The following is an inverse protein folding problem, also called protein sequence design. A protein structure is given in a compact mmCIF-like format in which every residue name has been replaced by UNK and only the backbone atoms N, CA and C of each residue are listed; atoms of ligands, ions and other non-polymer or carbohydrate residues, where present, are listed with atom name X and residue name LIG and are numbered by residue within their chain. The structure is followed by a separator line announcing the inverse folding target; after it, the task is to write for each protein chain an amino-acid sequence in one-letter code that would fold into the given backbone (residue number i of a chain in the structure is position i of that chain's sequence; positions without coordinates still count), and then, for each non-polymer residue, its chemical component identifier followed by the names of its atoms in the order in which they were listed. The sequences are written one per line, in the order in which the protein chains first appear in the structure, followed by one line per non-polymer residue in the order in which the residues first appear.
data_IF_624212791702
#
_entry.id   IF_624212791702
#
_cell.length_a   1.000
_cell.length_b   1.000
_cell.length_c   1.000
_cell.angle_alpha   90.00
_cell.angle_beta   90.00
_cell.angle_gamma   90.00
#
_symmetry.space_group_name_H-M   'P 1'
#
loop_
_entity.id
_entity.type
_entity.pdbx_description
1 polymer ?
#
# COMPACT_ATOMS: atom_id res chain seq x y z
N UNK A 1 -1.17 1.49 21.74
CA UNK A 1 -1.83 1.00 20.37
C UNK A 1 -1.57 1.38 19.18
N UNK A 2 -1.28 3.14 19.03
CA UNK A 2 -1.22 3.71 17.96
C UNK A 2 0.47 3.71 17.29
N UNK A 3 1.59 3.74 18.25
CA UNK A 3 2.77 3.29 18.09
C UNK A 3 2.87 1.80 17.94
N UNK A 4 2.30 1.16 17.97
CA UNK A 4 3.00 -0.29 17.31
C UNK A 4 2.16 -0.39 16.15
N UNK A 5 0.81 -0.16 16.11
CA UNK A 5 0.39 0.01 15.03
C UNK A 5 1.27 0.74 13.43
N UNK A 6 1.84 1.93 14.29
CA UNK A 6 2.39 2.74 13.20
C UNK A 6 3.72 1.93 12.61
N UNK A 7 4.74 1.14 13.88
CA UNK A 7 5.76 0.48 13.55
C UNK A 7 5.33 -1.00 12.35
N UNK A 8 3.88 -1.57 12.83
CA UNK A 8 3.87 -2.77 11.69
C UNK A 8 3.94 -1.65 10.06
N UNK A 9 3.13 -0.74 10.71
CA UNK A 9 2.84 0.10 8.61
C UNK A 9 4.37 0.79 8.33
N UNK A 10 5.36 0.52 9.47
CA UNK A 10 6.97 1.15 8.66
C UNK A 10 7.45 -0.68 8.16
N UNK A 11 7.20 -1.31 9.04
CA UNK A 11 7.79 -3.04 8.48
C UNK A 11 7.02 -3.41 7.34
N UNK A 12 5.78 -3.05 6.70
CA UNK A 12 5.17 -2.93 5.56
C UNK A 12 5.57 -2.19 4.69
N UNK A 13 5.69 -1.17 4.91
CA UNK A 13 6.75 0.05 4.08
C UNK A 13 7.62 -0.86 3.79
N UNK A 14 8.66 -1.14 4.48
CA UNK A 14 9.86 -1.36 4.28
C UNK A 14 9.95 -3.04 3.30
N UNK A 15 8.96 -3.73 3.50
CA UNK A 15 8.80 -4.98 3.20
C UNK A 15 8.16 -5.28 1.61
N UNK A 16 7.39 -4.18 2.18
CA UNK A 16 6.84 -4.43 0.79
C UNK A 16 6.77 -3.56 -0.73
N UNK A 17 7.31 -2.02 -0.54
CA UNK A 17 8.00 -0.97 -1.12
C UNK A 17 9.51 -1.40 -1.14
N UNK A 18 9.65 -2.22 -0.83
CA UNK A 18 11.09 -2.62 -1.08
C UNK A 18 11.87 -2.69 -3.02
N UNK A 19 12.91 -1.88 -3.07
CA UNK A 19 13.04 -2.13 -4.77
C UNK A 19 13.24 -3.44 -5.08
N UNK A 20 13.52 -3.86 -6.62
CA UNK A 20 13.13 -5.57 -7.25
C UNK A 20 12.72 -6.40 -6.32
N UNK A 21 11.76 -6.55 -5.56
CA UNK A 21 11.29 -7.45 -4.82
C UNK A 21 10.28 -8.34 -5.99
N UNK A 22 9.38 -7.30 -6.79
CA UNK A 22 8.79 -7.51 -7.19
C UNK A 22 8.54 -7.99 -9.08
N UNK A 23 8.08 -9.42 -9.20
CA UNK A 23 8.43 -9.93 -10.61
C UNK A 23 7.22 -9.89 -11.22
N UNK A 24 6.04 -9.60 -11.18
CA UNK A 24 5.14 -9.35 -11.21
C UNK A 24 4.73 -8.85 -13.05
N UNK A 25 5.43 -8.07 -13.09
CA UNK A 25 5.56 -7.10 -14.13
C UNK A 25 6.23 -7.51 -15.45
N UNK A 26 4.94 -6.31 -16.80
CA UNK A 26 6.15 -7.15 -17.87
C UNK A 26 7.30 -7.16 -18.57
N UNK A 27 8.02 -6.77 -17.59
CA UNK A 27 9.34 -6.79 -17.74
C UNK A 27 10.04 -7.24 -16.56
N UNK A 28 9.57 -7.72 -15.59
CA UNK A 28 9.74 -9.15 -14.52
C UNK A 28 10.52 -7.76 -13.20
N UNK A 29 10.73 -6.30 -13.11
CA UNK A 29 11.50 -6.19 -12.41
C UNK A 29 10.55 -4.35 -12.22
N UNK A 30 10.75 -3.50 -10.78
CA UNK A 30 9.98 -2.22 -10.86
C UNK A 30 9.48 -1.62 -12.21
N UNK A 31 8.65 -1.03 -12.41
CA UNK A 31 8.26 -0.28 -13.47
C UNK A 31 8.42 1.28 -13.49
N UNK A 32 9.23 1.75 -14.51
CA UNK A 32 9.66 3.65 -14.37
C UNK A 32 8.50 3.57 -15.79
N UNK A 33 7.27 4.52 -15.24
CA UNK A 33 6.43 5.08 -16.35
C UNK A 33 7.72 5.59 -17.18
N UNK A 34 7.45 5.23 -18.56
CA UNK A 34 7.84 5.89 -19.71
C UNK A 34 7.78 7.27 -19.53
N UNK A 35 6.51 7.66 -19.60
CA UNK A 35 6.08 9.09 -19.34
C UNK A 35 5.43 9.44 -17.85
N UNK A 36 6.13 10.07 -17.40
CA UNK A 36 5.76 9.76 -15.66
C UNK A 36 4.36 10.77 -15.96
N UNK A 37 3.30 10.54 -14.48
CA UNK A 37 2.50 10.78 -14.64
C UNK A 37 1.85 11.78 -14.49
N UNK A 38 2.79 12.66 -13.83
CA UNK A 38 2.97 14.14 -13.62
C UNK A 38 2.95 14.98 -14.86
N UNK A 39 3.43 14.20 -16.40
CA UNK A 39 3.83 14.89 -17.50
C UNK A 39 2.13 15.42 -18.02
N UNK A 40 1.96 16.02 -19.37
CA UNK A 40 0.89 15.64 -19.91
C UNK A 40 0.76 14.61 -20.97
N UNK A 41 2.07 14.08 -21.50
CA UNK A 41 2.23 12.51 -22.19
C UNK A 41 1.54 11.46 -21.15
N UNK A 42 1.68 11.41 -19.37
CA UNK A 42 1.57 10.60 -19.11
C UNK A 42 -0.19 9.94 -18.59
N UNK A 43 0.00 8.41 -19.19
CA UNK A 43 -1.67 8.02 -18.76
C UNK A 43 -1.21 6.77 -17.83
N UNK A 44 -1.89 7.47 -16.36
CA UNK A 44 -0.98 6.19 -15.36
C UNK A 44 -2.40 4.96 -15.34
N UNK A 45 -3.46 5.10 -16.08
CA UNK A 45 -4.59 3.72 -16.68
C UNK A 45 -4.16 3.17 -17.25
N UNK A 46 -3.53 3.54 -18.11
CA UNK A 46 -2.93 2.74 -19.26
C UNK A 46 -1.79 2.21 -18.79
N UNK A 47 -1.12 2.52 -18.33
CA UNK A 47 0.00 2.33 -17.29
C UNK A 47 -0.57 0.88 -16.28
N UNK A 48 -1.03 1.43 -15.96
CA UNK A 48 -1.50 0.04 -14.60
C UNK A 48 -2.32 -0.80 -15.56
N UNK A 49 -3.29 -0.61 -16.53
CA UNK A 49 -3.70 -1.34 -17.02
C UNK A 49 -2.80 -2.64 -17.96
N UNK A 50 -2.16 -2.21 -18.24
CA UNK A 50 -0.78 -2.56 -19.29
C UNK A 50 -0.45 -3.93 -18.17
N UNK A 51 0.01 -3.20 -17.21
CA UNK A 51 0.68 -4.23 -16.12
C UNK A 51 -0.34 -5.49 -15.31
N UNK A 52 -2.04 -4.99 -15.09
CA UNK A 52 -2.54 -6.16 -14.86
C UNK A 52 -2.59 -6.76 -15.87
N UNK A 53 -3.02 -6.70 -17.14
CA UNK A 53 -2.44 -7.29 -18.05
C UNK A 53 -1.73 -8.47 -18.08
N UNK A 54 -0.13 -8.08 -18.12
CA UNK A 54 0.92 -8.90 -17.95
C UNK A 54 0.70 -9.54 -16.65
N UNK A 55 0.59 -9.32 -15.43
CA UNK A 55 0.57 -10.22 -14.26
C UNK A 55 -0.30 -11.74 -14.75
N UNK A 56 -2.07 -10.97 -15.15
CA UNK A 56 -2.47 -11.64 -15.63
C UNK A 56 -2.22 -12.98 -16.28
N UNK A 57 -1.39 -12.46 -17.65
CA UNK A 57 -0.71 -13.07 -18.35
C UNK A 57 0.23 -14.32 -18.16
N UNK A 58 0.86 -13.81 -16.83
CA UNK A 58 1.80 -14.59 -16.22
C UNK A 58 1.37 -15.65 -15.22
N UNK A 59 0.71 -15.06 -14.35
CA UNK A 59 0.19 -16.00 -13.05
C UNK A 59 -1.85 -16.41 -13.43
N UNK A 60 -1.86 -15.77 -14.11
CA UNK A 60 -3.67 -16.43 -14.35
C UNK A 60 -4.32 -16.03 -13.33
N UNK A 61 -3.60 -14.52 -12.52
CA UNK A 61 -4.47 -14.12 -11.59
C UNK A 61 -4.65 -12.41 -11.52
N UNK A 62 -5.40 -12.30 -11.64
CA UNK A 62 -6.04 -10.59 -11.79
C UNK A 62 -5.69 -10.24 -10.43
N UNK A 63 -4.67 -8.77 -10.50
CA UNK A 63 -4.26 -8.33 -9.05
C UNK A 63 -6.28 -7.28 -8.50
N UNK A 64 -5.91 -7.37 -7.48
CA UNK A 64 -7.10 -6.84 -6.82
C UNK A 64 -6.82 -5.34 -5.97
N UNK A 65 -5.91 -5.01 -5.48
CA UNK A 65 -5.80 -4.35 -4.76
C UNK A 65 -4.75 -3.56 -5.00
N UNK A 66 -4.38 -2.18 -5.09
CA UNK A 66 -3.64 -1.14 -5.47
C UNK A 66 -3.29 0.03 -4.41
N UNK A 67 -1.67 -0.03 -3.52
CA UNK A 67 -1.31 1.09 -2.54
C UNK A 67 -0.59 2.38 -3.30
N UNK A 68 -1.50 3.37 -3.09
CA UNK A 68 -0.25 4.64 -3.79
C UNK A 68 0.29 5.36 -2.67
N UNK A 69 1.37 6.16 -3.04
CA UNK A 69 1.66 7.02 -2.14
C UNK A 69 1.28 8.11 -2.24
N UNK A 70 1.56 8.78 -1.37
CA UNK A 70 0.95 10.10 -1.35
C UNK A 70 1.09 11.70 -2.25
N UNK A 71 2.05 11.42 -3.14
CA UNK A 71 2.11 12.48 -4.30
C UNK A 71 1.88 11.57 -5.52
N UNK A 72 2.10 10.30 -5.04
CA UNK A 72 1.51 9.36 -6.55
C UNK A 72 0.30 9.38 -6.78
N UNK A 73 -0.53 9.40 -5.80
CA UNK A 73 -2.21 9.64 -5.37
C UNK A 73 -2.19 11.11 -6.18
N UNK A 74 -1.85 12.47 -5.19
CA UNK A 74 -1.65 13.72 -5.85
C UNK A 74 -1.89 13.72 -7.39
N UNK A 75 -0.92 13.61 -8.02
CA UNK A 75 -0.22 13.41 -9.43
C UNK A 75 -1.54 12.66 -9.98
N UNK A 76 -2.25 11.39 -10.01
CA UNK A 76 -3.34 10.82 -10.05
C UNK A 76 -4.66 11.38 -10.50
N UNK A 77 -5.00 12.27 -9.60
CA UNK A 77 -5.99 13.00 -9.26
C UNK A 77 -6.22 14.17 -10.66
N UNK A 78 -5.11 14.50 -10.55
CA UNK A 78 -4.73 15.88 -11.42
C UNK A 78 -4.21 15.35 -12.89
N UNK A 79 -4.21 13.65 -12.92
CA UNK A 79 -4.10 14.11 -14.55
C UNK A 79 -4.97 13.98 -15.60
N UNK A 80 -4.85 14.60 -16.72
CA UNK A 80 -6.06 14.73 -17.75
C UNK A 80 -6.92 13.66 -18.40
N UNK A 81 -5.85 12.64 -17.99
CA UNK A 81 -6.37 11.20 -18.59
C UNK A 81 -7.48 10.45 -17.70
N UNK A 82 -7.09 11.42 -16.75
CA UNK A 82 -7.98 10.51 -15.88
C UNK A 82 -9.86 11.26 -15.90
N UNK A 83 -9.52 12.45 -15.57
CA UNK A 83 -10.03 13.68 -15.30
C UNK A 83 -11.12 13.46 -16.67
N UNK A 84 -10.39 13.13 -17.89
CA UNK A 84 -11.58 13.05 -19.16
C UNK A 84 -12.67 12.07 -19.24
N UNK A 85 -11.66 10.69 -18.61
CA UNK A 85 -12.75 9.85 -18.66
C UNK A 85 -13.70 9.29 -17.65
N UNK A 86 -13.75 10.06 -16.19
CA UNK A 86 -14.77 10.67 -15.04
C UNK A 86 -15.28 11.51 -15.73
N UNK A 87 -15.06 12.48 -16.68
CA UNK A 87 -16.03 14.02 -17.10
C UNK A 87 -17.08 12.85 -18.06
N UNK A 88 -17.04 11.91 -19.15
CA UNK A 88 -17.34 11.45 -19.86
C UNK A 88 -17.78 10.14 -19.81
N UNK A 89 -17.49 9.67 -18.24
CA UNK A 89 -18.03 8.52 -18.26
C UNK A 89 -19.67 8.35 -17.15
N UNK A 90 -19.24 10.05 -16.38
CA UNK A 90 -20.85 10.54 -15.41
C UNK A 90 -21.52 11.25 -16.23
N UNK A 91 -22.84 11.32 -17.15
CA UNK A 91 -23.91 12.56 -17.64
C UNK A 91 -24.92 12.11 -16.87
N UNK A 92 -24.50 12.94 -15.39
CA UNK A 92 -25.47 13.21 -14.62
C UNK A 92 -25.97 14.86 -14.51
N UNK A 93 -26.35 15.59 -14.91
CA UNK A 93 -25.92 16.99 -14.45
C UNK A 93 -26.47 17.53 -12.84
N UNK A 94 -26.55 16.15 -11.98
CA UNK A 94 -27.10 16.94 -10.56
C UNK A 94 -26.30 16.05 -10.05
N UNK A 95 -25.09 14.97 -10.41
CA UNK A 95 -24.39 14.32 -9.81
C UNK A 95 -22.29 14.84 -10.67
N UNK A 96 -21.96 15.63 -9.61
CA UNK A 96 -20.99 15.85 -10.07
C UNK A 96 -19.66 14.92 -10.17
N UNK A 97 -18.66 14.71 -10.99
CA UNK A 97 -17.90 13.75 -11.49
C UNK A 97 -16.63 13.81 -9.88
N UNK A 98 -16.86 13.48 -9.28
CA UNK A 98 -15.90 13.08 -7.94
C UNK A 98 -14.44 12.17 -8.23
N UNK A 99 -13.32 12.99 -8.60
CA UNK A 99 -12.03 11.74 -8.17
C UNK A 99 -11.68 10.79 -7.19
N UNK A 100 -12.64 9.97 -6.60
CA UNK A 100 -11.97 9.33 -5.57
C UNK A 100 -11.72 8.00 -5.99
N UNK A 101 -11.04 7.00 -4.63
CA UNK A 101 -10.51 5.83 -4.39
C UNK A 101 -11.06 5.14 -5.44
N UNK A 102 -12.54 4.80 -4.92
CA UNK A 102 -13.96 3.98 -5.30
C UNK A 102 -14.28 4.71 -6.93
N UNK A 103 -14.27 5.40 -7.71
CA UNK A 103 -13.93 5.57 -8.83
C UNK A 103 -12.85 5.07 -10.10
N UNK A 104 -11.51 5.61 -9.37
CA UNK A 104 -10.70 5.17 -10.17
C UNK A 104 -10.56 3.24 -9.65
N UNK A 105 -10.88 2.75 -8.70
CA UNK A 105 -10.93 1.34 -8.58
C UNK A 105 -11.75 1.20 -9.56
N UNK A 106 -12.95 1.27 -9.55
CA UNK A 106 -14.20 1.22 -10.88
C UNK A 106 -13.60 0.90 -12.43
N UNK A 107 -12.85 1.66 -12.40
CA UNK A 107 -12.35 2.12 -13.81
C UNK A 107 -10.92 1.21 -13.97
N UNK A 108 -10.42 0.98 -12.94
CA UNK A 108 -9.24 -0.11 -13.35
C UNK A 108 -9.61 -1.35 -12.75
N UNK A 109 -10.57 -1.48 -12.14
CA UNK A 109 -11.69 -2.84 -12.11
C UNK A 109 -10.89 -3.86 -10.70
N UNK A 110 -10.30 -2.60 -9.93
CA UNK A 110 -9.95 -3.24 -8.63
C UNK A 110 -11.07 -2.99 -8.12
N UNK A 111 -10.84 -3.58 -6.41
CA UNK A 111 -11.70 -3.93 -5.49
C UNK A 111 -11.64 -3.14 -4.16
N UNK A 112 -9.87 -2.41 -4.39
CA UNK A 112 -9.74 -1.69 -3.36
C UNK A 112 -8.45 -0.78 -3.73
N UNK A 113 -8.84 0.75 -3.71
CA UNK A 113 -7.17 1.26 -3.20
C UNK A 113 -7.12 1.59 -2.03
N UNK A 114 -6.45 2.12 -2.04
CA UNK A 114 -5.25 2.78 -0.57
C UNK A 114 -4.33 4.06 -0.72
N UNK A 115 -4.60 5.05 -0.09
CA UNK A 115 -3.62 5.92 -0.01
C UNK A 115 -2.62 5.96 1.33
N UNK A 116 -1.43 5.79 0.93
CA UNK A 116 -0.76 5.29 2.31
C UNK A 116 0.09 6.87 2.62
N UNK A 117 -0.25 7.58 3.47
CA UNK A 117 -0.45 9.14 3.61
C UNK A 117 0.48 8.97 4.98
N UNK A 118 0.74 8.07 5.77
CA UNK A 118 1.18 7.99 7.04
C UNK A 118 2.71 8.71 7.10
N UNK A 119 2.40 9.64 8.16
CA UNK A 119 3.52 10.40 8.72
C UNK A 119 4.43 9.85 9.85
N UNK A 120 5.45 9.81 10.20
CA UNK A 120 6.46 9.48 11.33
C UNK A 120 7.75 10.28 11.65
N UNK A 121 8.07 10.73 12.70
CA UNK A 121 9.20 11.61 13.15
C UNK A 121 10.54 10.82 12.93
N UNK A 122 11.75 11.21 11.67
CA UNK A 122 12.78 10.65 11.65
C UNK A 122 13.57 11.31 12.77
N UNK A 123 13.60 12.38 13.33
CA UNK A 123 14.60 13.11 13.97
C UNK A 123 14.74 11.78 15.06
N UNK A 124 15.97 12.35 15.72
CA UNK A 124 16.63 11.84 17.15
C UNK A 124 15.96 12.70 18.29
N UNK A 125 15.61 11.50 19.38
CA UNK A 125 15.49 12.14 21.11
C UNK A 125 15.76 13.47 21.39
N UNK A 126 15.00 14.05 21.15
CA UNK A 126 15.75 16.01 21.37
C UNK A 126 16.13 16.55 20.66
N UNK A 127 15.80 15.80 19.42
CA UNK A 127 16.27 16.89 18.25
C UNK A 127 15.07 17.75 18.12
N UNK A 128 15.07 18.53 17.27
CA UNK A 128 13.50 19.28 16.48
C UNK A 128 13.09 18.69 15.63
N UNK A 129 11.64 18.21 15.63
CA UNK A 129 11.24 17.27 14.62
C UNK A 129 11.49 17.44 13.05
N UNK A 130 11.23 16.46 12.34
CA UNK A 130 11.47 16.10 11.26
C UNK A 130 10.46 14.76 10.89
N UNK A 131 9.49 14.94 10.60
CA UNK A 131 8.49 14.67 9.51
C UNK A 131 8.36 14.05 8.49
N UNK A 132 8.56 12.65 8.45
CA UNK A 132 8.35 11.88 7.11
C UNK A 132 7.22 10.87 6.90
N UNK A 133 7.29 11.09 5.60
CA UNK A 133 5.90 9.79 5.05
C UNK A 133 7.03 8.48 5.31
N UNK A 134 5.89 7.41 6.00
CA UNK A 134 6.33 6.15 6.11
C UNK A 134 6.76 5.26 4.54
N UNK A 135 5.80 5.74 3.53
CA UNK A 135 5.73 5.21 2.10
C UNK A 135 6.82 6.18 1.47
N UNK A 136 7.28 5.22 0.19
CA UNK A 136 7.67 6.01 -0.99
C UNK A 136 6.37 7.26 -1.78
N UNK A 137 6.68 7.88 -1.28
CA UNK A 137 5.85 9.23 -1.78
C UNK A 137 5.15 9.25 -3.36
N UNK A 138 6.66 8.87 -4.18
CA UNK A 138 6.36 9.00 -5.20
C UNK A 138 5.69 7.35 -6.04
N UNK A 139 5.35 6.50 -5.25
CA UNK A 139 5.35 5.00 -5.65
C UNK A 139 3.91 4.66 -5.72
N UNK A 140 3.68 3.44 -6.57
CA UNK A 140 2.49 2.78 -6.46
C UNK A 140 2.52 1.27 -6.15
N UNK A 141 2.00 0.40 -5.21
CA UNK A 141 1.92 -1.28 -5.08
C UNK A 141 0.50 -2.03 -5.78
N UNK A 142 0.63 -2.28 -7.08
CA UNK A 142 -0.14 -3.03 -7.73
C UNK A 142 0.08 -4.54 -7.47
N UNK A 143 -0.97 -5.09 -6.79
CA UNK A 143 -0.91 -6.77 -5.56
C UNK A 143 -2.16 -7.27 -5.89
N UNK A 144 -1.80 -8.76 -6.05
CA UNK A 144 -3.32 -9.50 -5.59
C UNK A 144 -3.40 -9.95 -3.84
N UNK A 145 -3.76 -10.03 -3.38
CA UNK A 145 -4.19 -10.19 -1.72
C UNK A 145 -5.38 -11.02 -1.63
N UNK A 146 -5.34 -12.16 -1.13
CA UNK A 146 -6.43 -13.23 -0.89
C UNK A 146 -7.04 -12.43 0.14
N UNK A 147 -8.51 -12.61 -0.39
CA UNK A 147 -9.39 -12.03 0.82
C UNK A 147 -9.73 -13.24 2.13
N UNK A 148 -9.07 -14.26 1.82
CA UNK A 148 -9.08 -15.10 2.93
C UNK A 148 -7.81 -15.88 2.71
N UNK A 149 -6.68 -15.63 3.99
CA UNK A 149 -5.82 -16.68 4.20
C UNK A 149 -5.97 -18.08 4.09
N UNK A 150 -4.73 -18.82 3.12
CA UNK A 150 -4.95 -20.21 3.39
C UNK A 150 -3.62 -20.67 2.93
N UNK A 151 -3.49 -22.13 3.53
CA UNK A 151 -2.31 -22.59 2.78
C UNK A 151 -2.02 -22.94 1.34
N UNK A 152 -3.54 -23.19 0.43
CA UNK A 152 -3.44 -22.95 -1.10
C UNK A 152 -3.76 -22.11 -1.83
N UNK A 153 -3.97 -21.03 -0.91
CA UNK A 153 -4.66 -19.64 -1.15
C UNK A 153 -3.26 -18.53 -2.17
N UNK A 154 -2.78 -18.36 -3.33
CA UNK A 154 -2.12 -17.66 -3.66
C UNK A 154 -2.59 -16.13 -3.02
N UNK A 155 -1.27 -15.78 -2.74
CA UNK A 155 -1.43 -14.11 -2.68
C UNK A 155 -0.05 -13.50 -2.81
N UNK A 156 0.06 -12.31 -2.19
CA UNK A 156 1.45 -11.53 -3.11
C UNK A 156 2.44 -11.67 -1.46
N UNK A 157 1.48 -11.29 -0.62
CA UNK A 157 2.06 -11.07 0.55
C UNK A 157 1.21 -11.96 1.99
N UNK A 158 1.34 -12.31 2.75
CA UNK A 158 1.15 -12.36 4.16
C UNK A 158 1.38 -11.72 5.58
N UNK A 159 0.71 -11.55 6.51
CA UNK A 159 1.03 -11.37 7.90
C UNK A 159 0.93 -11.97 8.74
N UNK A 160 1.88 -12.89 9.34
CA UNK A 160 1.73 -13.99 10.03
C UNK A 160 2.04 -13.65 11.91
N UNK A 161 0.94 -13.65 12.46
CA UNK A 161 0.64 -13.31 13.63
C UNK A 161 0.96 -14.71 14.45
N UNK A 162 1.57 -14.26 15.34
CA UNK A 162 2.13 -15.92 16.39
C UNK A 162 0.75 -15.20 17.57
N UNK A 163 -0.15 -16.11 17.39
CA UNK A 163 -1.53 -15.94 18.27
C UNK A 163 -1.42 -16.84 20.10
N UNK A 164 -0.81 -18.05 19.71
CA UNK A 164 -0.75 -18.95 20.87
C UNK A 164 0.51 -17.60 22.09
N UNK A 165 1.51 -17.16 21.54
CA UNK A 165 2.15 -16.25 22.23
C UNK A 165 2.01 -15.29 23.13
N UNK A 166 0.85 -14.66 22.34
CA UNK A 166 0.64 -14.05 22.82
C UNK A 166 -0.95 -13.69 23.61
N UNK A 167 -1.31 -14.59 23.79
CA UNK A 167 -2.70 -15.61 23.81
C UNK A 167 -3.54 -14.40 23.58
N UNK A 168 -4.02 -13.58 22.59
CA UNK A 168 -4.73 -12.67 21.67
C UNK A 168 -5.19 -12.78 20.47
N UNK A 169 -6.46 -13.27 19.99
CA UNK A 169 -6.57 -12.80 18.69
C UNK A 169 -6.31 -12.20 17.51
N UNK A 170 -6.28 -10.74 18.26
CA UNK A 170 -5.52 -9.37 17.94
C UNK A 170 -3.77 -9.73 17.19
N UNK A 171 -3.38 -10.77 17.62
CA UNK A 171 -1.74 -10.58 18.25
C UNK A 171 -1.66 -9.31 18.42
N UNK A 172 -1.75 -8.41 19.54
CA UNK A 172 -1.41 -7.38 20.00
C UNK A 172 -1.86 -7.80 21.28
N UNK A 173 -1.17 -7.65 22.74
CA UNK A 173 -1.22 -7.66 24.31
C UNK A 173 -0.52 -6.61 24.69
N UNK A 174 -1.59 -5.63 25.95
CA UNK A 174 -1.08 -4.97 26.36
C UNK A 174 -1.49 -5.44 28.22
N UNK A 175 -0.74 -5.17 28.75
CA UNK A 175 0.10 -5.60 30.26
C UNK A 175 -0.18 -4.36 30.72
N UNK A 176 -0.48 -4.45 31.98
CA UNK A 176 -0.08 -3.12 33.29
C UNK A 176 0.01 -3.99 34.63
N UNK A 177 1.18 -3.79 34.92
CA UNK A 177 1.97 -4.09 36.08
C UNK A 177 2.26 -3.28 36.76
N UNK A 178 1.92 -3.26 38.25
CA UNK A 178 2.38 -3.14 39.38
C UNK A 178 3.99 -2.83 39.54
N UNK A 179 4.65 -1.38 39.56
CA UNK A 179 6.16 -1.76 40.23
C UNK A 179 6.05 -1.54 41.88
N UNK A 180 6.04 -2.08 42.44
CA UNK A 180 5.76 -1.87 44.42
C UNK A 180 7.23 -0.81 44.69
N UNK A 181 8.21 -1.24 44.22
CA UNK A 181 9.29 -1.27 44.53
C UNK A 181 9.97 0.84 44.24
N UNK A 182 9.43 0.62 42.74
CA UNK A 182 9.08 2.07 41.91
C UNK A 182 7.96 2.84 42.25
N UNK A 183 6.61 2.32 42.76
CA UNK A 183 5.75 3.40 43.46
C UNK A 183 5.31 3.54 41.83
N UNK A 184 5.69 3.04 40.51
CA UNK A 184 4.56 3.20 39.52
C UNK A 184 4.00 1.79 38.67
N UNK A 185 3.55 2.37 37.98
CA UNK A 185 2.81 1.34 36.96
C UNK A 185 3.64 1.32 35.74
N UNK A 186 3.45 -0.15 35.01
CA UNK A 186 4.31 -0.38 34.52
C UNK A 186 3.45 -0.98 32.87
N UNK A 187 3.19 -0.08 31.57
CA UNK A 187 2.61 -0.51 30.62
C UNK A 187 3.75 -1.00 29.72
N UNK A 188 2.90 -2.21 29.52
CA UNK A 188 3.59 -2.91 28.49
C UNK A 188 2.88 -3.40 27.19
N UNK A 189 3.10 -3.09 25.38
CA UNK A 189 2.30 -3.40 24.44
C UNK A 189 3.44 -4.12 23.55
N UNK A 190 2.87 -5.58 23.70
CA UNK A 190 3.61 -6.73 22.61
C UNK A 190 2.84 -6.81 21.37
N UNK A 191 3.48 -7.19 20.17
CA UNK A 191 3.16 -7.26 18.78
C UNK A 191 3.75 -8.62 18.86
N UNK A 192 3.34 -9.71 18.13
CA UNK A 192 4.08 -10.89 17.56
C UNK A 192 3.60 -10.91 16.17
N UNK A 193 4.60 -10.35 15.22
CA UNK A 193 3.96 -11.16 13.45
C UNK A 193 5.24 -10.85 12.71
N UNK A 194 5.31 -11.47 11.10
CA UNK A 194 6.18 -11.46 10.55
C UNK A 194 5.71 -11.06 9.55
N UNK A 195 6.01 -10.19 8.49
CA UNK A 195 5.42 -10.04 7.31
C UNK A 195 6.49 -10.80 6.20
N UNK A 196 5.68 -11.58 4.99
CA UNK A 196 6.64 -11.98 4.28
C UNK A 196 5.92 -12.04 2.99
N UNK A 197 6.92 -11.58 1.79
CA UNK A 197 5.86 -12.08 0.75
C UNK A 197 6.29 -13.00 0.15
N UNK A 198 5.23 -13.89 -0.18
CA UNK A 198 4.42 -15.41 -0.37
C UNK A 198 4.66 -15.24 -2.42
N UNK A 199 4.24 -14.82 -2.99
CA UNK A 199 4.57 -14.96 -4.16
C UNK A 199 4.88 -13.64 -5.00
N UNK A 200 5.90 -13.66 -5.43
CA UNK A 200 6.66 -11.78 -6.17
C UNK A 200 5.59 -11.29 -7.39
N UNK A 201 5.52 -12.39 -7.96
CA UNK A 201 4.76 -12.59 -9.11
C UNK A 201 3.27 -11.90 -9.27
N UNK A 202 2.58 -11.94 -7.87
CA UNK A 202 1.72 -11.13 -7.78
C UNK A 202 1.61 -9.93 -7.14
N UNK A 203 2.56 -9.20 -7.44
CA UNK A 203 2.98 -7.86 -6.98
C UNK A 203 3.90 -7.17 -7.83
N UNK A 204 3.63 -5.97 -8.92
CA UNK A 204 4.14 -4.93 -9.39
C UNK A 204 4.26 -3.44 -9.01
N UNK A 205 5.83 -3.26 -8.31
CA UNK A 205 5.84 -1.67 -8.08
C UNK A 205 6.15 -0.64 -9.39
N UNK A 206 5.61 0.28 -9.26
CA UNK A 206 5.50 1.61 -10.03
C UNK A 206 6.66 2.48 -8.62
N UNK A 207 7.99 3.07 -9.73
CA UNK A 207 8.32 4.23 -8.72
C UNK A 207 8.40 4.94 -9.37
N UNK A 208 9.34 6.36 -8.81
CA UNK A 208 9.16 7.66 -9.69
C UNK A 208 7.96 7.80 -10.41
N UNK A 209 6.84 7.70 -10.44
CA UNK A 209 5.83 7.81 -11.20
C UNK A 209 5.68 9.54 -11.29
N UNK A 210 6.28 10.46 -10.44
CA UNK A 210 6.13 11.48 -10.96
C UNK A 210 7.85 12.59 -11.16
N UNK A 211 7.98 13.68 -11.07
CA UNK A 211 9.32 14.30 -11.41
C UNK A 211 10.25 14.56 -9.77
#
# INVERSE_FOLDING_TARGET
TQQLTLKRDYDFAVTFFALNTWTGSSTGNDIVPGNKWDTANGDPIKDIRKEIRAMKKKTGIKPNKMVYGAAAWDVVLDNPAVIDRIKYGQSSPNNPAFTNEQTIAAILGLEQIVVADIVYNTSEEGAADSMDFIFTEDSALLLYAAATPGILMPSAGYIFTWRQYLASTSGLRIMRMRNDLARSDRIEGEMAYAMKIVASDLGVLFKTVDT
#
